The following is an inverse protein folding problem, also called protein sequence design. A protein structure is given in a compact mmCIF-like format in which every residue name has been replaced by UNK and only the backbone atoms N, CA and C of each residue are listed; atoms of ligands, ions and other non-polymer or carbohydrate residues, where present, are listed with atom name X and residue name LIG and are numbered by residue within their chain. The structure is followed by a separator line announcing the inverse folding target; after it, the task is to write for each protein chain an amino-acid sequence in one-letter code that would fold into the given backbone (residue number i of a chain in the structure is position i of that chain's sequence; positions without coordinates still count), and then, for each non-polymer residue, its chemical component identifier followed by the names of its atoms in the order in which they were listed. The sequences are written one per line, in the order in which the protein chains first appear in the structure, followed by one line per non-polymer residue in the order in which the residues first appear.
data_IF_643346553871
#
_entry.id   IF_643346553871
#
_cell.length_a   1.000
_cell.length_b   1.000
_cell.length_c   1.000
_cell.angle_alpha   90.00
_cell.angle_beta   90.00
_cell.angle_gamma   90.00
#
_symmetry.space_group_name_H-M   'P 1'
#
loop_
_entity.id
_entity.type
_entity.pdbx_description
1 polymer ?
#
# COMPACT_ATOMS: atom_id res chain seq x y z
N UNK A 1 -13.41 3.86 13.64
CA UNK A 1 -13.86 3.69 12.29
C UNK A 1 -13.35 3.27 11.22
N UNK A 2 -13.36 1.75 10.86
CA UNK A 2 -12.82 1.34 9.33
C UNK A 2 -13.35 1.49 8.08
N UNK A 3 -12.94 2.88 7.38
CA UNK A 3 -13.92 3.44 5.89
C UNK A 3 -13.70 2.64 5.17
N UNK A 4 -14.50 1.78 4.95
CA UNK A 4 -14.48 0.46 4.23
C UNK A 4 -15.75 0.57 2.59
N UNK A 5 -14.81 0.67 1.63
CA UNK A 5 -15.51 0.86 0.51
C UNK A 5 -15.22 0.14 -0.73
N UNK A 6 -16.10 -0.18 -1.17
CA UNK A 6 -16.37 -1.54 -2.36
C UNK A 6 -16.33 -0.55 -4.01
N UNK A 7 -15.12 -0.73 -4.65
CA UNK A 7 -15.20 -0.03 -5.94
C UNK A 7 -14.51 -1.34 -7.27
N UNK A 8 -15.38 -0.95 -7.70
CA UNK A 8 -15.00 -1.53 -9.52
C UNK A 8 -13.96 -0.68 -10.47
N UNK A 9 -13.00 -1.61 -10.99
CA UNK A 9 -11.86 -1.23 -11.65
C UNK A 9 -11.00 -0.24 -10.84
N UNK A 10 -10.74 -0.49 -9.58
CA UNK A 10 -9.96 0.07 -9.13
C UNK A 10 -8.33 0.10 -9.73
N UNK A 11 -7.87 -0.27 -10.54
CA UNK A 11 -6.71 -0.15 -11.08
C UNK A 11 -6.90 0.43 -12.74
N UNK A 12 -8.15 1.01 -12.93
CA UNK A 12 -8.78 1.36 -14.36
C UNK A 12 -7.85 3.12 -14.45
N UNK A 13 -7.04 3.14 -14.96
CA UNK A 13 -6.24 4.66 -15.14
C UNK A 13 -7.79 5.84 -14.77
N UNK A 14 -8.80 5.36 -14.95
CA UNK A 14 -9.71 7.16 -15.20
C UNK A 14 -10.33 6.62 -13.58
N UNK A 15 -10.24 5.54 -12.91
CA UNK A 15 -10.45 5.40 -11.73
C UNK A 15 -9.78 6.58 -10.26
N UNK A 16 -10.24 7.63 -10.01
CA UNK A 16 -9.04 8.06 -9.09
C UNK A 16 -9.44 7.77 -7.53
N UNK A 17 -9.93 6.86 -7.35
CA UNK A 17 -9.96 6.55 -6.10
C UNK A 17 -8.58 6.27 -5.11
N UNK A 18 -7.79 5.11 -5.60
CA UNK A 18 -6.90 5.13 -5.36
C UNK A 18 -5.72 5.95 -5.20
N UNK A 19 -5.43 7.05 -6.19
CA UNK A 19 -4.97 8.20 -6.38
C UNK A 19 -5.24 9.10 -5.36
N UNK A 20 -6.58 9.34 -4.86
CA UNK A 20 -6.93 10.35 -3.96
C UNK A 20 -7.11 10.41 -2.85
N UNK A 21 -6.78 8.47 -2.55
CA UNK A 21 -6.85 8.32 -0.78
C UNK A 21 -5.96 9.05 0.06
N UNK A 22 -5.96 9.78 0.82
CA UNK A 22 -5.01 10.31 1.55
C UNK A 22 -4.60 11.61 1.13
N UNK A 23 -4.95 12.10 -0.15
CA UNK A 23 -4.25 13.72 -0.93
C UNK A 23 -4.69 14.38 0.37
N UNK A 24 -3.82 15.69 0.74
CA UNK A 24 -4.22 16.88 0.28
C UNK A 24 -4.13 17.37 -1.07
N UNK A 25 -5.04 17.90 -1.04
CA UNK A 25 -5.21 18.31 -3.00
C UNK A 25 -3.65 18.94 -3.36
N UNK A 26 -3.00 19.20 -4.55
CA UNK A 26 -2.03 19.42 -4.76
C UNK A 26 -1.56 18.91 -6.18
N UNK A 27 -0.99 20.09 -6.92
CA UNK A 27 -0.38 19.72 -8.65
C UNK A 27 0.92 18.99 -8.49
N UNK A 28 1.33 18.07 -7.51
CA UNK A 28 2.79 17.89 -7.24
C UNK A 28 2.65 16.47 -7.02
N UNK A 29 4.01 15.49 -7.76
CA UNK A 29 4.38 14.02 -7.55
C UNK A 29 4.47 13.97 -6.33
N UNK A 30 3.36 12.43 -6.27
CA UNK A 30 3.26 11.93 -4.80
C UNK A 30 3.82 10.44 -4.69
N UNK A 31 4.63 10.96 -3.73
CA UNK A 31 5.47 9.86 -3.53
C UNK A 31 4.68 8.74 -2.61
N UNK A 32 4.59 7.40 -3.02
CA UNK A 32 3.99 6.35 -1.74
C UNK A 32 4.97 5.05 -1.57
N UNK A 33 4.50 4.67 -0.68
CA UNK A 33 5.47 3.22 0.08
C UNK A 33 3.76 2.19 -0.31
N UNK A 34 4.39 1.33 -1.12
CA UNK A 34 3.45 0.04 -1.46
C UNK A 34 3.65 -0.83 -1.07
N UNK A 35 2.98 -1.85 0.08
CA UNK A 35 3.37 -3.41 0.56
C UNK A 35 2.24 -4.26 -0.47
N UNK A 36 3.31 -4.95 -1.24
CA UNK A 36 2.29 -5.88 -1.80
C UNK A 36 2.80 -7.45 -1.93
N UNK A 37 2.32 -8.58 -1.89
CA UNK A 37 2.42 -9.50 -1.71
C UNK A 37 2.94 -10.01 -3.24
N UNK A 38 4.03 -11.05 -3.70
CA UNK A 38 4.72 -10.99 -4.69
C UNK A 38 3.50 -11.97 -6.13
N UNK A 39 3.09 -12.04 -5.39
CA UNK A 39 2.46 -13.39 -6.26
C UNK A 39 1.15 -12.13 -7.24
N UNK A 40 0.77 -11.29 -6.05
CA UNK A 40 -0.43 -10.17 -7.10
C UNK A 40 0.55 -9.61 -7.63
N UNK A 41 1.50 -8.73 -7.38
CA UNK A 41 3.01 -8.25 -8.17
C UNK A 41 2.71 -8.84 -9.60
N UNK A 42 2.96 -9.93 -9.76
CA UNK A 42 3.30 -10.51 -10.90
C UNK A 42 1.99 -10.78 -11.80
N UNK A 43 0.78 -11.10 -11.30
CA UNK A 43 -0.59 -10.93 -12.39
C UNK A 43 -0.64 -9.25 -12.28
N UNK A 44 -0.54 -8.27 -11.99
CA UNK A 44 -1.28 -7.28 -11.60
C UNK A 44 0.09 -5.80 -12.15
N UNK A 45 1.32 -6.52 -12.20
CA UNK A 45 2.25 -5.94 -12.23
C UNK A 45 2.02 -4.33 -13.59
N UNK A 46 1.55 -4.63 -14.51
CA UNK A 46 1.13 -3.97 -15.70
C UNK A 46 0.29 -2.71 -15.45
N UNK A 47 -0.79 -3.43 -15.38
CA UNK A 47 -2.19 -2.50 -14.29
C UNK A 47 -1.61 -1.65 -13.34
N UNK A 48 -0.89 -2.19 -12.46
CA UNK A 48 -0.56 -1.17 -11.49
C UNK A 48 0.50 -0.16 -11.90
N UNK A 49 1.17 -0.36 -12.32
CA UNK A 49 2.46 0.59 -13.22
C UNK A 49 1.29 1.63 -14.22
N UNK A 50 0.58 0.99 -14.63
CA UNK A 50 0.32 2.09 -15.98
C UNK A 50 -0.98 2.82 -15.66
N UNK A 51 -1.56 2.50 -13.89
CA UNK A 51 -2.13 3.19 -13.15
C UNK A 51 -1.22 4.36 -12.16
N UNK A 52 -0.38 3.80 -11.77
CA UNK A 52 0.27 5.04 -11.18
C UNK A 52 1.32 5.71 -11.60
N UNK A 53 1.33 5.26 -12.94
CA UNK A 53 1.81 5.83 -14.18
C UNK A 53 1.15 7.63 -14.25
N UNK A 54 -0.15 6.85 -14.74
CA UNK A 54 -1.04 7.89 -15.07
C UNK A 54 -1.64 9.10 -14.03
N UNK A 55 -1.62 8.70 -12.59
CA UNK A 55 -2.04 9.45 -11.51
C UNK A 55 -0.53 10.18 -11.16
N UNK A 56 0.46 10.20 -12.27
CA UNK A 56 1.83 10.78 -11.58
C UNK A 56 2.10 10.48 -9.56
N UNK A 57 1.79 8.97 -9.82
CA UNK A 57 2.11 8.18 -8.32
C UNK A 57 3.59 7.86 -8.80
N UNK A 58 4.71 8.24 -7.62
CA UNK A 58 6.11 7.94 -7.96
C UNK A 58 5.71 6.71 -6.37
N UNK A 59 5.71 4.80 -6.82
CA UNK A 59 5.59 4.03 -6.13
C UNK A 59 7.01 3.32 -5.88
N UNK A 60 7.46 3.39 -4.30
CA UNK A 60 8.25 2.44 -3.47
C UNK A 60 7.60 1.42 -3.46
N UNK A 61 8.16 0.50 -4.00
CA UNK A 61 7.71 -1.09 -3.81
C UNK A 61 8.23 -1.60 -2.69
N UNK A 62 7.95 -2.20 -1.75
CA UNK A 62 8.35 -3.40 -0.45
C UNK A 62 7.17 -4.25 -0.70
N UNK A 63 7.90 -5.51 -1.99
CA UNK A 63 7.47 -6.92 -1.93
C UNK A 63 7.79 -7.68 -0.87
N UNK A 64 6.88 -8.69 -0.51
CA UNK A 64 6.91 -9.49 0.29
C UNK A 64 6.51 -11.12 -0.91
N UNK A 65 7.30 -12.00 -0.46
CA UNK A 65 6.88 -13.01 -0.79
C UNK A 65 6.21 -14.27 0.31
N UNK A 66 5.33 -14.94 -0.24
CA UNK A 66 4.51 -15.58 0.78
C UNK A 66 5.26 -16.53 1.71
N UNK A 67 6.34 -16.75 1.46
CA UNK A 67 7.34 -17.83 2.08
C UNK A 67 8.00 -17.19 3.34
N UNK A 68 8.30 -15.62 3.02
CA UNK A 68 8.74 -14.41 3.96
C UNK A 68 7.27 -14.33 4.97
N UNK A 69 6.28 -14.23 4.88
CA UNK A 69 5.14 -14.22 5.96
C UNK A 69 5.00 -15.30 6.61
N UNK A 70 6.00 -16.28 7.15
CA UNK A 70 5.89 -16.92 8.38
C UNK A 70 6.79 -16.28 9.28
N UNK A 71 7.89 -15.86 9.15
CA UNK A 71 8.56 -15.27 9.92
C UNK A 71 7.88 -13.63 10.33
N UNK A 72 8.25 -13.83 12.03
CA UNK A 72 7.20 -12.56 12.68
C UNK A 72 8.45 -10.85 12.42
N UNK A 73 9.76 -11.25 11.62
CA UNK A 73 10.75 -10.46 11.03
C UNK A 73 10.09 -9.37 9.94
N UNK A 74 9.17 -10.37 9.42
CA UNK A 74 8.47 -9.33 8.25
C UNK A 74 8.11 -7.96 9.06
N UNK A 75 7.49 -7.97 9.95
CA UNK A 75 6.15 -6.73 10.29
C UNK A 75 7.48 -5.63 11.02
N UNK A 76 8.52 -6.13 11.03
CA UNK A 76 9.33 -4.79 11.77
C UNK A 76 10.02 -4.65 10.61
N UNK A 77 10.38 -5.14 9.59
CA UNK A 77 10.63 -4.47 8.58
C UNK A 77 10.04 -3.63 7.49
N UNK A 78 9.15 -4.04 7.44
CA UNK A 78 7.84 -3.45 6.76
C UNK A 78 8.21 -2.02 7.75
N UNK A 79 7.73 -1.97 8.90
CA UNK A 79 7.97 -0.50 9.76
C UNK A 79 9.22 0.24 9.64
N UNK A 80 10.12 -0.63 9.21
CA UNK A 80 11.67 0.26 8.74
C UNK A 80 11.61 0.92 7.60
N UNK A 81 10.47 0.26 6.61
CA UNK A 81 9.81 0.88 5.14
C UNK A 81 9.48 2.08 5.51
N UNK A 82 8.35 2.00 6.40
CA UNK A 82 7.31 2.87 6.36
C UNK A 82 8.27 3.95 7.07
N UNK A 83 9.42 4.34 7.91
CA UNK A 83 9.85 5.12 8.70
C UNK A 83 10.99 5.78 7.43
N UNK A 84 11.45 5.03 6.33
CA UNK A 84 12.18 5.62 5.93
C UNK A 84 11.29 6.48 4.42
N UNK A 85 9.86 5.67 4.25
CA UNK A 85 8.74 6.37 3.17
C UNK A 85 8.37 7.88 4.04
N UNK A 86 8.52 8.00 5.01
CA UNK A 86 8.02 9.04 6.16
C UNK A 86 8.92 9.97 6.42
N UNK A 87 10.59 9.90 5.72
CA UNK A 87 11.08 10.69 6.19
C UNK A 87 11.05 12.10 4.73
N UNK A 88 9.73 12.17 4.10
CA UNK A 88 9.27 12.85 3.02
C UNK A 88 8.32 13.92 4.03
N UNK A 89 8.96 15.02 3.24
CA UNK A 89 7.83 16.17 3.82
C UNK A 89 6.80 15.91 3.54
N UNK A 90 5.90 15.41 3.05
CA UNK A 90 4.22 14.56 3.27
C UNK A 90 4.02 13.53 3.24
N UNK A 91 3.00 13.29 4.53
CA UNK A 91 2.65 12.17 5.07
C UNK A 91 1.69 11.58 4.10
N UNK A 92 1.77 10.59 3.44
CA UNK A 92 1.16 9.83 2.68
C UNK A 92 0.95 8.49 3.34
N UNK A 93 -0.27 7.99 3.05
CA UNK A 93 -0.30 6.59 3.84
C UNK A 93 0.20 5.85 2.86
N UNK A 94 0.60 4.51 3.30
CA UNK A 94 0.82 3.58 3.05
C UNK A 94 -0.35 2.74 2.33
N UNK A 95 0.23 2.03 1.36
CA UNK A 95 -0.82 1.35 0.42
C UNK A 95 -0.43 0.25 0.62
N UNK A 96 -1.78 -0.88 0.84
CA UNK A 96 -1.23 -2.68 1.67
C UNK A 96 -2.06 -3.24 0.27
N UNK A 97 -1.21 -3.58 -0.38
CA UNK A 97 -2.44 -5.11 -1.15
C UNK A 97 -1.76 -6.40 -1.44
N UNK A 98 -3.20 -7.73 -0.83
CA UNK A 98 -2.65 -8.67 -0.16
C UNK A 98 -3.57 -8.93 0.13
N UNK A 99 -3.43 -10.76 0.38
CA UNK A 99 -4.60 -11.52 1.34
C UNK A 99 -4.19 -10.74 2.81
N UNK A 100 -5.46 -11.18 3.61
CA UNK A 100 -5.50 -10.87 5.28
C UNK A 100 -4.13 -11.05 6.18
N UNK A 101 -3.32 -11.95 5.74
CA UNK A 101 -1.87 -12.47 6.11
C UNK A 101 -1.06 -11.06 6.16
N UNK A 102 -0.77 -10.35 5.08
CA UNK A 102 0.01 -9.33 4.40
C UNK A 102 -0.76 -8.54 5.04
N UNK A 103 -1.82 -8.01 4.76
CA UNK A 103 -2.41 -7.10 5.51
C UNK A 103 -2.84 -6.99 7.20
N UNK A 104 -2.85 -8.01 7.95
CA UNK A 104 -2.27 -7.96 9.22
C UNK A 104 -0.83 -7.52 10.02
N UNK A 105 0.12 -8.15 8.96
CA UNK A 105 1.47 -7.68 8.98
C UNK A 105 1.90 -6.17 9.23
N UNK A 106 1.31 -5.84 7.78
CA UNK A 106 1.01 -4.00 7.80
C UNK A 106 0.51 -3.31 8.76
N UNK A 107 -0.38 -4.16 9.45
CA UNK A 107 -1.75 -3.63 10.50
C UNK A 107 -0.47 -3.30 12.10
N UNK A 108 -0.12 -4.61 12.02
CA UNK A 108 0.89 -5.02 13.75
C UNK A 108 2.09 -4.04 12.72
N UNK A 109 2.72 -4.04 11.98
CA UNK A 109 3.92 -3.33 11.65
C UNK A 109 3.44 -1.42 11.97
N UNK A 110 2.40 -0.88 11.12
CA UNK A 110 2.09 0.73 11.95
C UNK A 110 1.74 0.66 12.91
N UNK A 111 0.96 -0.34 13.97
CA UNK A 111 1.13 0.07 15.54
C UNK A 111 2.62 -0.27 16.40
N UNK A 112 3.63 -1.13 15.51
CA UNK A 112 4.67 -1.45 16.20
C UNK A 112 5.30 0.20 16.12
N UNK A 113 4.72 1.30 14.59
CA UNK A 113 5.61 2.35 14.85
C UNK A 113 5.27 3.50 15.61
N UNK A 114 5.81 4.14 16.94
CA UNK A 114 5.54 5.30 17.78
C UNK A 114 5.03 6.43 17.22
N UNK A 115 5.11 6.52 16.15
CA UNK A 115 4.53 7.76 15.38
C UNK A 115 2.63 7.15 14.54
N UNK A 116 1.42 7.09 14.67
CA UNK A 116 0.55 6.71 13.82
C UNK A 116 1.14 6.99 12.47
N UNK A 117 1.18 5.87 11.89
CA UNK A 117 1.30 5.67 10.24
C UNK A 117 -0.21 5.58 9.80
N UNK A 118 -0.66 6.00 8.84
CA UNK A 118 -1.47 5.86 8.44
C UNK A 118 -2.01 4.82 6.92
N UNK A 119 -2.74 3.84 7.02
CA UNK A 119 -2.46 3.01 5.79
C UNK A 119 -3.45 2.42 5.38
N UNK A 120 -3.94 2.01 3.93
CA UNK A 120 -5.26 1.93 3.22
C UNK A 120 -4.69 0.24 3.10
N UNK A 121 -5.78 -0.33 3.48
CA UNK A 121 -5.95 -1.92 2.85
C UNK A 121 -6.39 -2.36 1.69
N UNK A 122 -6.03 -2.84 0.18
CA UNK A 122 -6.68 -3.45 -0.80
C UNK A 122 -6.41 -4.50 -0.22
N UNK A 123 -7.82 -5.68 -0.30
CA UNK A 123 -7.58 -6.60 -0.02
C UNK A 123 -7.64 -7.62 -1.10
N UNK A 124 -6.78 -8.92 -1.67
CA UNK A 124 -6.89 -9.38 -3.06
C UNK A 124 -7.68 -10.65 -2.80
N UNK A 125 -7.89 -11.22 -2.09
CA UNK A 125 -8.07 -12.66 -1.63
C UNK A 125 -9.96 -12.65 -0.69
N UNK A 126 -10.18 -13.89 -1.29
CA UNK A 126 -11.74 -14.09 -0.93
C UNK A 126 -11.46 -14.90 0.48
N UNK A 127 -11.04 -13.82 1.52
CA UNK A 127 -11.28 -13.94 3.18
C UNK A 127 -11.89 -12.59 3.38
N UNK A 128 -12.99 -12.61 3.65
CA UNK A 128 -14.16 -11.46 4.32
C UNK A 128 -13.95 -11.65 5.66
#
# INVERSE_FOLDING_TARGET
MKNTACHRGLLDPTNATLAHIGEARGTQVVRRLIVIDQAILDVYRDQLRAYFAAWHIRADWKVIDRTNLKTKAIALEIAHAMSQAKSSHRVTPVIAIGCGDLLDRVGLAARMHHQRVSYIRVPVGLMG
#
